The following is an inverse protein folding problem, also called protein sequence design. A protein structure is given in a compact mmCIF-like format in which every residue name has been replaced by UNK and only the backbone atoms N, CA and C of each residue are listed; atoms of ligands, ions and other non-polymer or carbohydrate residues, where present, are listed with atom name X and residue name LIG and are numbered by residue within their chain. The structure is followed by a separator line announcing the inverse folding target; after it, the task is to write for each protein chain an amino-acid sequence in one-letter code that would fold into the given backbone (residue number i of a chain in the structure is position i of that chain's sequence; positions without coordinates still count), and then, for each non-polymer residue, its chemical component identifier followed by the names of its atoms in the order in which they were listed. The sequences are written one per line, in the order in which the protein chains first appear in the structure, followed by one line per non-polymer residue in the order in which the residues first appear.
data_IF_828840456022
#
_entry.id   IF_828840456022
#
_cell.length_a   1.000
_cell.length_b   1.000
_cell.length_c   1.000
_cell.angle_alpha   90.00
_cell.angle_beta   90.00
_cell.angle_gamma   90.00
#
_symmetry.space_group_name_H-M   'P 1'
#
loop_
_entity.id
_entity.type
_entity.pdbx_description
1 polymer ?
#
# COMPACT_ATOMS: atom_id res chain seq x y z
N UNK A 1 3.41 27.99 -40.36
CA UNK A 1 2.65 27.75 -39.38
C UNK A 1 2.67 26.90 -39.20
N UNK A 2 3.38 26.98 -37.38
CA UNK A 2 4.06 25.69 -36.54
C UNK A 2 2.36 25.39 -35.87
N UNK A 3 1.52 24.05 -35.98
CA UNK A 3 0.68 23.44 -34.96
C UNK A 3 1.40 23.15 -34.14
N UNK A 4 1.46 23.66 -33.10
CA UNK A 4 1.78 23.34 -31.64
C UNK A 4 1.03 22.13 -31.04
N UNK A 5 0.83 21.11 -31.20
CA UNK A 5 0.50 19.47 -30.98
C UNK A 5 0.56 19.83 -28.95
N UNK A 6 -0.03 21.08 -28.22
CA UNK A 6 -0.39 20.22 -27.19
C UNK A 6 -1.04 18.99 -26.59
N UNK A 7 0.00 17.99 -26.65
CA UNK A 7 -0.01 16.99 -25.83
C UNK A 7 -0.37 17.40 -25.04
N UNK A 8 -1.47 17.71 -24.24
CA UNK A 8 -1.85 17.64 -22.90
C UNK A 8 -1.56 16.32 -21.89
N UNK A 9 -0.55 16.00 -21.51
CA UNK A 9 -0.11 15.10 -20.40
C UNK A 9 -0.65 15.07 -19.60
N UNK A 10 -1.78 14.32 -19.25
CA UNK A 10 -2.54 13.62 -18.02
C UNK A 10 -1.44 13.59 -16.92
N UNK A 11 -1.38 14.19 -16.07
CA UNK A 11 -0.65 14.29 -15.10
C UNK A 11 -1.61 13.15 -14.09
N UNK A 12 -1.44 11.83 -14.44
CA UNK A 12 -2.13 11.16 -13.29
C UNK A 12 -1.23 11.10 -12.44
N UNK A 13 -1.96 11.65 -11.18
CA UNK A 13 -1.59 12.30 -9.88
C UNK A 13 -1.23 10.75 -9.28
N UNK A 14 -0.30 10.35 -9.11
CA UNK A 14 0.94 9.30 -8.38
C UNK A 14 -0.20 8.95 -7.35
N UNK A 15 -0.23 7.73 -7.14
CA UNK A 15 -0.93 7.12 -6.01
C UNK A 15 -0.29 6.71 -4.98
N UNK A 16 0.84 7.48 -4.66
CA UNK A 16 1.94 6.93 -3.47
C UNK A 16 2.71 8.57 -2.92
N UNK A 17 3.23 8.10 -2.00
CA UNK A 17 4.37 9.13 -1.94
C UNK A 17 5.22 8.45 -0.36
N UNK A 18 6.42 8.65 -0.47
CA UNK A 18 7.16 7.75 -0.60
C UNK A 18 8.58 8.96 0.02
N UNK A 19 9.79 8.55 0.81
CA UNK A 19 11.02 9.75 1.14
C UNK A 19 11.65 10.15 -0.34
N UNK A 20 12.37 8.54 -0.61
CA UNK A 20 12.76 8.62 -1.91
C UNK A 20 12.90 7.59 -2.93
N UNK A 21 12.14 7.31 -4.08
CA UNK A 21 11.79 6.80 -5.21
C UNK A 21 12.94 6.16 -5.80
N UNK A 22 13.93 6.74 -5.87
CA UNK A 22 15.45 5.94 -6.48
C UNK A 22 15.71 4.86 -5.78
N UNK A 23 15.65 4.82 -4.42
CA UNK A 23 15.62 3.51 -3.38
C UNK A 23 15.11 2.55 -3.63
N UNK A 24 14.03 2.54 -4.90
CA UNK A 24 13.47 1.05 -5.06
C UNK A 24 14.11 -0.41 -6.18
N UNK A 25 14.97 0.46 -6.63
CA UNK A 25 15.86 -1.04 -6.37
C UNK A 25 16.87 -1.68 -6.02
N UNK A 26 17.06 -1.00 -4.93
CA UNK A 26 17.40 -1.21 -3.93
C UNK A 26 16.60 -2.07 -3.12
N UNK A 27 15.59 -1.31 -2.49
CA UNK A 27 14.45 -2.09 -2.22
C UNK A 27 14.24 -3.35 -2.81
N UNK A 28 13.74 -3.49 -3.71
CA UNK A 28 13.57 -4.70 -4.90
C UNK A 28 14.56 -5.62 -4.32
N UNK A 29 15.86 -5.70 -4.52
CA UNK A 29 16.88 -6.46 -3.82
C UNK A 29 16.58 -7.14 -2.31
N UNK A 30 16.71 -6.53 -1.68
CA UNK A 30 16.43 -6.87 -0.25
C UNK A 30 14.92 -7.38 -0.58
N UNK A 31 13.73 -7.16 -1.14
CA UNK A 31 12.47 -7.60 -0.93
C UNK A 31 12.74 -9.25 -1.55
N UNK A 32 13.65 -9.29 -2.89
CA UNK A 32 13.75 -10.95 -3.29
C UNK A 32 14.36 -11.70 -2.23
N UNK A 33 15.07 -10.97 -1.32
CA UNK A 33 16.34 -11.66 -0.07
C UNK A 33 15.06 -12.07 0.97
N UNK A 34 14.24 -11.62 1.09
CA UNK A 34 12.90 -11.55 2.22
C UNK A 34 12.52 -12.84 1.73
N UNK A 35 12.22 -12.80 0.48
CA UNK A 35 11.27 -13.90 0.07
C UNK A 35 11.52 -15.24 0.08
N UNK A 36 13.29 -15.50 0.39
CA UNK A 36 13.57 -16.58 0.72
C UNK A 36 13.38 -17.33 2.29
N UNK A 37 13.31 -15.94 3.36
CA UNK A 37 13.25 -16.23 4.43
C UNK A 37 11.54 -16.00 4.62
N UNK A 38 10.83 -16.02 3.99
CA UNK A 38 9.20 -15.64 4.35
C UNK A 38 8.21 -17.26 3.66
N UNK A 39 9.11 -18.46 3.96
CA UNK A 39 8.58 -19.59 2.90
C UNK A 39 7.03 -19.63 3.30
N UNK A 40 6.13 -19.65 4.24
CA UNK A 40 4.45 -19.43 4.45
C UNK A 40 4.39 -18.65 3.09
N UNK A 41 4.65 -17.07 3.27
CA UNK A 41 3.66 -16.34 2.21
C UNK A 41 4.28 -17.15 0.71
N UNK A 42 5.19 -17.10 0.51
CA UNK A 42 5.82 -17.80 -0.63
C UNK A 42 4.79 -19.50 -1.48
N UNK A 43 5.07 -19.94 -0.07
CA UNK A 43 3.95 -21.43 -0.42
C UNK A 43 2.94 -21.12 -0.77
N UNK A 44 1.91 -19.77 -0.59
CA UNK A 44 0.65 -19.25 -0.48
C UNK A 44 0.38 -19.09 -1.93
N UNK A 45 1.50 -18.11 -2.21
CA UNK A 45 1.73 -17.68 -4.16
C UNK A 45 1.67 -18.51 -4.78
N UNK A 46 2.33 -19.63 -4.21
CA UNK A 46 2.69 -21.07 -4.74
C UNK A 46 1.23 -21.91 -5.37
N UNK A 47 0.48 -21.98 -4.09
CA UNK A 47 -0.74 -23.06 -4.00
C UNK A 47 -1.81 -22.26 -4.76
N UNK A 48 -2.31 -20.99 -4.13
CA UNK A 48 -3.35 -20.09 -4.34
C UNK A 48 -3.19 -18.95 -5.63
N UNK A 49 -2.42 -18.83 -6.34
CA UNK A 49 -1.49 -17.93 -7.10
C UNK A 49 -2.66 -17.77 -8.08
N UNK A 50 -2.94 -19.02 -8.56
CA UNK A 50 -3.49 -19.33 -10.29
C UNK A 50 -5.14 -19.37 -9.85
N UNK A 51 -5.43 -19.83 -8.56
CA UNK A 51 -7.19 -18.99 -8.18
C UNK A 51 -7.75 -17.86 -7.70
N UNK A 52 -6.84 -17.35 -7.57
CA UNK A 52 -7.12 -15.90 -6.75
C UNK A 52 -7.66 -15.62 -5.90
N UNK A 53 -7.84 -16.00 -4.55
CA UNK A 53 -8.66 -16.17 -3.98
C UNK A 53 -9.19 -14.79 -3.34
N UNK A 54 -8.21 -13.80 -3.05
CA UNK A 54 -8.64 -12.94 -2.65
C UNK A 54 -9.18 -11.99 -4.14
N UNK A 55 -9.63 -12.13 -5.00
CA UNK A 55 -10.24 -11.29 -5.89
C UNK A 55 -11.48 -11.02 -5.46
N UNK A 56 -11.54 -9.42 -5.54
CA UNK A 56 -12.17 -8.41 -5.21
C UNK A 56 -12.05 -7.96 -3.60
N UNK A 57 -11.39 -8.68 -2.91
CA UNK A 57 -10.98 -8.14 -1.50
C UNK A 57 -10.18 -6.38 -1.91
N UNK A 58 -11.01 -5.37 -1.45
CA UNK A 58 -10.02 -4.53 -1.05
C UNK A 58 -9.38 -4.10 0.35
N UNK A 59 -7.86 -3.95 0.18
CA UNK A 59 -7.56 -4.01 1.95
C UNK A 59 -6.92 -2.70 1.60
N UNK A 60 -7.08 -1.81 2.96
CA UNK A 60 -6.39 -1.12 3.68
C UNK A 60 -5.29 -1.37 4.15
N UNK A 61 -4.52 -1.49 4.68
CA UNK A 61 -2.83 -2.30 5.47
C UNK A 61 -2.58 -0.66 6.04
N UNK A 62 -2.38 -0.70 7.61
CA UNK A 62 -2.04 0.58 8.23
C UNK A 62 -0.95 -0.91 9.36
N UNK A 63 0.27 -1.11 8.63
CA UNK A 63 1.12 -2.08 9.39
C UNK A 63 2.54 -1.65 8.76
N UNK A 64 3.50 -1.63 10.08
CA UNK A 64 4.93 -1.40 9.44
C UNK A 64 5.35 -1.24 7.99
N UNK A 65 5.55 -0.86 7.59
CA UNK A 65 6.27 -0.81 6.07
C UNK A 65 7.73 -1.11 6.05
N UNK A 66 8.05 -2.29 6.02
CA UNK A 66 9.28 -2.77 6.25
C UNK A 66 9.37 -3.53 5.22
N UNK A 67 10.55 -4.37 4.51
CA UNK A 67 10.54 -5.36 3.55
C UNK A 67 9.95 -6.41 3.62
N UNK A 68 9.86 -6.72 4.89
CA UNK A 68 8.72 -8.58 5.19
C UNK A 68 7.27 -7.94 4.78
N UNK A 69 6.81 -6.59 5.08
CA UNK A 69 5.49 -6.14 5.28
C UNK A 69 5.39 -5.91 3.71
N UNK A 70 6.72 -6.00 3.17
CA UNK A 70 6.31 -5.47 1.43
C UNK A 70 6.21 -6.77 0.73
N UNK A 71 6.80 -7.91 1.10
CA UNK A 71 6.81 -9.63 0.96
C UNK A 71 5.04 -9.51 1.10
N UNK A 72 4.46 -9.32 2.46
CA UNK A 72 2.99 -9.37 2.60
C UNK A 72 2.47 -9.29 1.68
N UNK A 73 3.06 -7.25 1.33
CA UNK A 73 1.55 -6.80 0.19
C UNK A 73 1.94 -7.38 -1.10
N UNK A 74 2.69 -7.78 -1.84
CA UNK A 74 2.99 -8.59 -2.79
C UNK A 74 2.55 -9.56 -2.89
N UNK A 75 2.53 -10.58 -2.25
CA UNK A 75 1.67 -11.74 -1.45
C UNK A 75 -0.08 -11.56 -1.24
N UNK A 76 -0.62 -10.65 -1.24
CA UNK A 76 -2.11 -10.25 -1.44
C UNK A 76 -2.42 -9.79 -2.30
N UNK A 77 -1.66 -8.93 -3.17
CA UNK A 77 -1.99 -8.96 -4.28
C UNK A 77 -1.99 -9.83 -5.59
N UNK A 78 -0.81 -10.42 -5.59
CA UNK A 78 -0.25 -11.69 -6.23
C UNK A 78 -1.53 -12.69 -5.69
N UNK A 79 -2.08 -13.30 -4.76
CA UNK A 79 -3.54 -13.67 -4.09
C UNK A 79 -4.78 -12.94 -4.90
N UNK A 80 -4.78 -11.76 -5.51
CA UNK A 80 -5.54 -11.07 -6.38
C UNK A 80 -6.39 -9.36 -5.79
N UNK A 81 -6.19 -9.35 -4.34
CA UNK A 81 -6.51 -8.15 -3.31
C UNK A 81 -5.96 -6.58 -4.58
N UNK A 82 -6.84 -6.23 -4.31
CA UNK A 82 -6.77 -4.39 -4.58
C UNK A 82 -6.08 -4.08 -3.31
N UNK A 83 -4.90 -3.13 -3.36
CA UNK A 83 -4.23 -3.19 -1.96
C UNK A 83 -3.92 -1.68 -1.87
N UNK A 84 -4.12 -0.58 -0.50
CA UNK A 84 -3.55 0.31 -0.31
C UNK A 84 -2.99 0.50 1.21
N UNK A 85 -2.16 1.08 1.11
CA UNK A 85 -0.88 0.61 2.37
C UNK A 85 -0.66 1.99 2.87
N UNK A 86 -0.33 2.17 4.49
CA UNK A 86 0.58 2.93 5.56
C UNK A 86 0.91 2.57 6.34
N UNK A 87 2.07 3.23 7.01
CA UNK A 87 2.22 2.45 7.95
C UNK A 87 1.82 3.12 9.53
N UNK A 88 1.79 1.65 10.23
CA UNK A 88 1.25 1.96 11.99
C UNK A 88 2.09 2.41 12.96
N UNK A 89 3.66 2.75 12.04
CA UNK A 89 4.34 4.22 13.17
C UNK A 89 5.20 5.16 12.49
N UNK A 90 5.56 6.42 12.38
CA UNK A 90 6.24 7.20 12.17
C UNK A 90 7.73 7.35 12.01
N UNK A 91 8.13 6.13 12.61
CA UNK A 91 9.67 5.70 12.42
C UNK A 91 10.10 4.46 11.79
N UNK A 92 9.46 3.39 11.49
CA UNK A 92 9.06 1.99 11.34
C UNK A 92 9.48 1.94 10.00
N UNK A 93 9.15 2.82 8.64
CA UNK A 93 9.16 2.59 7.52
C UNK A 93 10.88 2.44 6.94
N UNK A 94 10.60 1.25 6.37
CA UNK A 94 12.59 1.24 5.25
C UNK A 94 12.04 1.90 4.34
N UNK A 95 12.56 2.71 3.57
CA UNK A 95 12.27 4.20 2.77
C UNK A 95 12.88 3.16 1.29
N UNK A 96 13.35 2.13 1.29
CA UNK A 96 13.68 1.68 0.45
C UNK A 96 12.81 0.31 -0.08
N UNK A 97 11.77 -0.72 0.94
CA UNK A 97 10.76 -0.61 1.13
C UNK A 97 9.34 -0.24 0.18
N UNK A 98 9.29 0.67 1.01
CA UNK A 98 7.95 1.71 0.35
C UNK A 98 8.37 2.39 -0.89
N UNK A 99 9.81 2.71 -1.05
CA UNK A 99 9.89 2.91 -2.65
C UNK A 99 9.83 1.92 -3.97
N UNK A 100 10.28 0.29 -3.53
CA UNK A 100 10.15 -0.45 -3.85
C UNK A 100 8.24 -0.84 -3.97
N UNK A 101 7.90 -0.87 -3.33
CA UNK A 101 5.99 -0.96 -3.52
C UNK A 101 5.63 0.05 -4.08
N UNK A 102 5.98 1.23 -4.12
CA UNK A 102 5.54 2.55 -5.04
C UNK A 102 5.96 2.50 -6.27
N UNK A 103 7.10 2.21 -6.79
CA UNK A 103 7.35 1.33 -8.00
C UNK A 103 7.13 0.17 -8.73
N UNK A 104 6.50 -0.78 -8.02
CA UNK A 104 5.17 -1.91 -8.35
C UNK A 104 3.94 -1.13 -8.68
N UNK A 105 3.52 -0.39 -8.64
CA UNK A 105 2.42 0.53 -8.94
C UNK A 105 1.50 0.15 -7.91
N UNK A 106 1.87 -0.16 -6.68
CA UNK A 106 0.90 -0.20 -5.45
C UNK A 106 0.65 0.98 -4.51
N UNK A 107 -0.61 1.47 -4.41
CA UNK A 107 -0.29 2.55 -3.80
C UNK A 107 0.25 2.45 -1.98
N UNK A 108 0.94 3.48 -1.81
CA UNK A 108 1.66 3.23 -0.25
C UNK A 108 1.79 5.05 -0.13
N UNK A 109 1.80 5.12 1.10
CA UNK A 109 2.17 6.55 2.04
C UNK A 109 2.98 5.84 3.04
N UNK A 110 3.85 6.14 2.87
CA UNK A 110 4.86 5.83 4.06
C UNK A 110 6.34 6.34 3.86
N UNK A 111 6.83 7.20 4.91
CA UNK A 111 8.14 7.47 4.86
C UNK A 111 8.84 7.54 6.50
N UNK A 112 9.79 7.54 6.90
CA UNK A 112 10.82 7.36 8.05
C UNK A 112 10.74 8.92 8.42
N UNK A 113 10.56 8.78 9.54
CA UNK A 113 10.09 10.51 10.63
C UNK A 113 9.35 11.29 9.82
N UNK A 114 8.11 11.04 9.22
CA UNK A 114 6.64 11.44 9.47
C UNK A 114 6.63 12.13 10.36
N UNK A 115 5.88 13.48 10.81
CA UNK A 115 5.06 14.01 11.84
C UNK A 115 3.89 13.28 12.30
N UNK A 116 3.27 13.85 13.05
CA UNK A 116 1.96 13.45 13.57
C UNK A 116 0.57 13.59 12.38
N UNK A 117 1.06 14.67 12.41
CA UNK A 117 -0.33 15.16 10.88
C UNK A 117 0.22 14.23 9.97
N UNK A 118 1.19 13.91 9.41
CA UNK A 118 2.00 14.04 8.37
C UNK A 118 1.26 11.89 8.15
N UNK A 119 1.83 11.04 9.19
CA UNK A 119 1.14 10.39 9.34
C UNK A 119 -0.39 10.00 9.53
N UNK A 120 -1.35 10.77 10.02
CA UNK A 120 -2.77 10.47 9.82
C UNK A 120 -3.02 10.55 8.20
N UNK A 121 -2.47 11.89 7.81
CA UNK A 121 -2.64 12.42 6.33
C UNK A 121 -1.98 11.15 5.68
N UNK A 122 -0.88 10.29 5.95
CA UNK A 122 -0.82 8.43 5.33
C UNK A 122 -2.24 7.98 5.19
N UNK A 123 -2.85 7.92 6.56
CA UNK A 123 -3.55 6.96 6.34
C UNK A 123 -5.21 7.59 5.77
N UNK A 124 -5.07 8.70 5.65
CA UNK A 124 -6.32 9.54 5.19
C UNK A 124 -6.01 9.27 3.81
N UNK A 125 -5.41 9.09 2.88
CA UNK A 125 -4.44 8.92 1.57
C UNK A 125 -4.92 7.39 1.31
N UNK A 126 -4.90 6.54 2.27
CA UNK A 126 -5.20 4.63 1.52
C UNK A 126 -6.56 5.02 1.64
N UNK A 127 -7.61 5.72 2.57
CA UNK A 127 -9.26 5.68 2.26
C UNK A 127 -9.62 6.64 1.02
N UNK A 128 -8.93 7.56 1.02
CA UNK A 128 -9.93 8.88 -0.14
C UNK A 128 -9.28 9.02 -1.06
N UNK A 129 -7.66 8.40 -1.28
CA UNK A 129 -6.74 8.76 -2.79
C UNK A 129 -7.39 7.90 -3.80
N UNK A 130 -8.54 7.20 -4.01
CA UNK A 130 -8.85 6.75 -5.20
C UNK A 130 -10.60 7.13 -5.47
N UNK A 131 -10.78 7.79 -6.07
CA UNK A 131 -12.04 8.07 -5.83
C UNK A 131 -13.14 6.79 -6.33
N UNK A 132 -13.97 6.45 -5.60
CA UNK A 132 -15.12 5.82 -5.66
C UNK A 132 -14.53 4.37 -5.20
N UNK A 133 -13.22 3.89 -4.67
CA UNK A 133 -13.06 2.88 -3.71
C UNK A 133 -12.94 3.10 -2.61
N UNK A 134 -13.59 1.74 -2.11
CA UNK A 134 -14.11 1.27 -1.32
C UNK A 134 -13.37 0.18 -0.23
N UNK A 135 -13.23 0.44 0.94
CA UNK A 135 -12.02 -1.12 1.61
C UNK A 135 -13.29 -2.06 2.10
N UNK A 136 -13.18 -2.72 2.10
CA UNK A 136 -13.90 -4.03 2.88
C UNK A 136 -12.82 -5.21 3.35
N UNK A 137 -11.86 -4.98 3.31
CA UNK A 137 -11.04 -5.29 4.64
C UNK A 137 -10.01 -4.44 5.27
N UNK A 138 -9.81 -4.12 6.33
CA UNK A 138 -8.69 -3.85 6.98
C UNK A 138 -7.63 -4.83 7.61
N UNK A 139 -6.21 -4.02 7.82
CA UNK A 139 -4.92 -5.35 8.10
C UNK A 139 -4.62 -4.17 9.25
N UNK A 140 -4.76 -3.84 10.65
CA UNK A 140 -4.53 -2.72 10.99
C UNK A 140 -3.53 -3.54 12.39
N UNK A 141 -2.54 -2.82 12.35
CA UNK A 141 -1.77 -2.59 13.72
C UNK A 141 -1.53 -1.65 14.50
N UNK A 142 -1.82 -1.60 16.37
CA UNK A 142 -2.24 -0.11 16.56
C UNK A 142 -3.88 0.16 16.68
N UNK A 143 -4.23 -0.22 15.88
CA UNK A 143 -6.37 0.63 16.08
C UNK A 143 -6.31 1.57 15.30
N UNK A 144 -4.82 2.74 14.90
CA UNK A 144 -5.46 4.20 14.45
C UNK A 144 -6.28 4.32 13.01
N UNK A 145 -5.86 3.77 12.26
CA UNK A 145 -6.61 3.43 11.05
C UNK A 145 -8.34 2.78 11.82
N UNK A 146 -8.37 2.06 11.89
CA UNK A 146 -10.05 1.31 13.27
C UNK A 146 -10.70 2.47 13.22
N UNK A 147 -9.77 3.27 14.46
CA UNK A 147 -10.11 4.27 15.07
C UNK A 147 -10.93 5.80 14.16
N UNK A 148 -9.61 5.62 13.75
CA UNK A 148 -10.36 6.53 12.36
C UNK A 148 -11.21 6.70 11.08
N UNK A 149 -11.33 5.23 11.10
CA UNK A 149 -12.69 4.90 10.20
C UNK A 149 -14.18 5.10 10.74
N UNK A 150 -13.97 4.47 12.62
CA UNK A 150 -15.05 4.90 13.04
C UNK A 150 -15.41 6.45 13.15
N UNK A 151 -14.23 7.50 13.69
CA UNK A 151 -14.63 8.27 13.53
C UNK A 151 -15.26 9.26 12.22
N UNK A 152 -14.21 8.91 11.44
CA UNK A 152 -14.75 10.21 10.57
C UNK A 152 -15.10 9.17 8.99
N UNK A 153 -15.15 8.06 9.28
CA UNK A 153 -15.34 6.93 7.99
C UNK A 153 -16.81 5.91 8.13
N UNK A 154 -17.56 6.64 9.42
CA UNK A 154 -18.75 5.57 9.49
C UNK A 154 -19.42 5.19 8.40
N UNK A 155 -19.91 5.86 6.99
CA UNK A 155 -20.27 5.18 5.91
C UNK A 155 -19.85 4.01 5.18
N UNK A 156 -18.36 3.66 5.42
CA UNK A 156 -17.79 2.75 4.98
C UNK A 156 -17.68 1.31 5.31
N UNK A 157 -17.68 2.10 6.81
CA UNK A 157 -17.43 0.76 7.78
C UNK A 157 -18.54 -0.54 6.92
N UNK A 158 -19.86 0.04 6.67
CA UNK A 158 -20.93 -0.46 5.95
C UNK A 158 -20.48 -1.67 5.04
N UNK A 159 -19.22 -1.63 4.54
CA UNK A 159 -19.20 -2.55 3.52
C UNK A 159 -17.66 -3.07 4.21
N UNK A 160 -17.40 -3.00 5.45
CA UNK A 160 -15.73 -3.90 6.01
C UNK A 160 -16.64 -5.19 6.40
N UNK A 161 -15.86 -6.53 6.26
CA UNK A 161 -16.09 -7.56 6.63
C UNK A 161 -15.47 -8.13 7.70
N UNK A 162 -14.30 -7.72 7.41
CA UNK A 162 -12.77 -8.27 7.73
C UNK A 162 -11.46 -6.98 8.19
#
# INVERSE_FOLDING_TARGET
LIMQSNIARSLSMEDFKVKDISQADFGRKEISIAESEMPGLMALREEYGTEKPLKGARIIGCLHMTIQTAVLIETLVYLGADVRWSSCNIFSTQDHAAAAIAKAGIPVYAWKGETEEEYIWCIKQTIEGKKNWKPNMLLDDGGDLTALMHDEYKELLKEVKG
#
